data_IF_353040678266
#
_entry.id   IF_353040678266
#
_cell.length_a   1.000
_cell.length_b   1.000
_cell.length_c   1.000
_cell.angle_alpha   90.00
_cell.angle_beta   90.00
_cell.angle_gamma   90.00
#
_symmetry.space_group_name_H-M   'P 1'
#
loop_
_entity.id
_entity.type
_entity.pdbx_description
1 polymer ?
#
# COMPACT_ATOMS: atom_id res chain seq x y z
N UNK A 1 -64.42 -55.12 47.32
CA UNK A 1 -65.68 -53.77 46.89
C UNK A 1 -64.33 -52.37 46.95
N UNK A 2 -64.29 -51.89 46.15
CA UNK A 2 -65.09 -51.20 44.52
C UNK A 2 -64.50 -50.72 43.23
N UNK A 3 -64.31 -50.33 42.50
CA UNK A 3 -64.18 -49.98 41.28
C UNK A 3 -63.96 -48.74 41.46
N UNK A 4 -62.80 -48.39 40.14
CA UNK A 4 -62.41 -47.57 39.31
C UNK A 4 -63.30 -46.45 38.74
N UNK A 5 -63.27 -45.38 38.08
CA UNK A 5 -61.91 -44.13 37.80
C UNK A 5 -62.34 -42.99 37.26
N UNK A 6 -61.41 -41.83 36.84
CA UNK A 6 -61.70 -40.74 36.36
C UNK A 6 -60.28 -39.98 36.00
N UNK A 7 -59.51 -40.08 35.20
CA UNK A 7 -59.32 -39.28 33.67
C UNK A 7 -59.54 -37.36 33.78
N UNK A 8 -58.30 -37.08 33.32
CA UNK A 8 -58.84 -35.49 32.53
C UNK A 8 -58.38 -34.57 33.59
N UNK A 9 -56.52 -33.97 33.61
CA UNK A 9 -56.12 -32.69 33.38
C UNK A 9 -54.85 -32.74 32.88
N UNK A 10 -54.91 -32.96 31.59
CA UNK A 10 -53.73 -32.78 30.83
C UNK A 10 -53.65 -31.15 29.53
N UNK A 11 -53.50 -30.29 29.78
CA UNK A 11 -52.77 -29.07 28.84
C UNK A 11 -53.01 -27.53 29.25
N UNK A 12 -52.08 -27.29 29.59
CA UNK A 12 -51.95 -25.78 29.59
C UNK A 12 -50.33 -25.24 29.79
N UNK A 13 -49.54 -25.48 29.28
CA UNK A 13 -47.78 -25.10 28.99
C UNK A 13 -47.66 -25.28 28.10
N UNK A 14 -48.18 -23.88 27.44
CA UNK A 14 -48.45 -23.29 26.08
C UNK A 14 -46.33 -22.86 26.28
N UNK A 15 -45.59 -23.88 25.69
CA UNK A 15 -44.41 -23.41 25.52
C UNK A 15 -44.44 -22.20 24.35
N UNK A 16 -44.34 -20.88 24.63
CA UNK A 16 -43.78 -19.88 23.59
C UNK A 16 -41.89 -20.00 23.37
N UNK A 17 -41.97 -21.25 22.84
CA UNK A 17 -40.51 -21.09 21.79
C UNK A 17 -40.68 -19.69 20.82
N UNK A 18 -40.20 -18.97 21.48
CA UNK A 18 -40.19 -17.91 20.79
C UNK A 18 -39.39 -18.36 19.65
N UNK A 19 -39.48 -18.27 18.45
CA UNK A 19 -38.82 -18.30 17.23
C UNK A 19 -37.46 -17.14 17.30
N UNK A 20 -36.57 -17.75 17.54
CA UNK A 20 -35.07 -17.39 17.54
C UNK A 20 -35.22 -16.83 16.05
N UNK A 21 -35.21 -15.97 15.20
CA UNK A 21 -35.18 -15.68 13.93
C UNK A 21 -33.66 -15.43 13.79
N UNK A 22 -32.52 -16.16 13.21
CA UNK A 22 -31.72 -16.12 12.61
C UNK A 22 -31.45 -14.66 11.88
N UNK A 23 -30.83 -13.66 12.21
CA UNK A 23 -30.44 -12.46 11.77
C UNK A 23 -29.16 -13.25 10.43
N UNK A 24 -29.17 -12.25 9.63
CA UNK A 24 -28.33 -12.55 7.95
C UNK A 24 -26.68 -12.60 9.02
N UNK A 25 -26.33 -13.11 8.36
CA UNK A 25 -24.36 -13.22 9.44
C UNK A 25 -23.95 -12.08 8.13
N UNK A 26 -22.90 -11.16 8.58
CA UNK A 26 -22.19 -10.43 7.97
C UNK A 26 -20.66 -10.77 8.20
N UNK A 27 -20.48 -11.76 7.70
CA UNK A 27 -19.06 -11.72 7.80
C UNK A 27 -17.91 -11.10 7.27
N UNK A 28 -16.90 -10.53 8.01
CA UNK A 28 -15.36 -9.81 8.07
C UNK A 28 -15.00 -10.07 6.54
N UNK A 29 -14.58 -9.49 5.59
CA UNK A 29 -13.72 -9.38 4.72
C UNK A 29 -12.61 -8.76 4.28
N UNK A 30 -12.08 -9.04 3.11
CA UNK A 30 -9.97 -8.39 3.06
C UNK A 30 -9.68 -8.33 1.95
N UNK A 31 -8.84 -7.78 1.79
CA UNK A 31 -8.62 -7.50 0.45
C UNK A 31 -7.19 -6.83 0.50
N UNK A 32 -6.10 -7.52 -0.72
CA UNK A 32 -4.93 -6.77 -0.43
C UNK A 32 -4.37 -6.14 -1.78
N UNK A 33 -3.54 -5.23 -2.07
CA UNK A 33 -2.94 -4.53 -3.03
C UNK A 33 -1.72 -5.33 -3.02
N UNK A 34 -1.30 -6.08 -2.23
CA UNK A 34 0.30 -6.55 -3.10
C UNK A 34 1.48 -5.91 -2.43
N UNK A 35 2.34 -5.92 -2.97
CA UNK A 35 3.43 -5.30 -2.35
C UNK A 35 3.90 -4.39 -3.77
N UNK A 36 4.27 -2.65 -3.77
CA UNK A 36 4.66 -2.00 -4.67
C UNK A 36 5.86 -0.93 -3.76
N UNK A 37 6.40 -0.54 -4.68
CA UNK A 37 7.20 0.89 -4.24
C UNK A 37 6.90 2.28 -4.31
N UNK A 38 7.24 2.96 -3.96
CA UNK A 38 6.65 4.08 -3.17
C UNK A 38 6.69 4.98 -4.47
N UNK A 39 7.18 4.83 -5.11
CA UNK A 39 7.30 5.52 -6.76
C UNK A 39 5.95 5.14 -7.49
N UNK A 40 5.77 3.58 -7.14
CA UNK A 40 4.32 2.99 -7.95
C UNK A 40 3.33 3.89 -7.17
N UNK A 41 3.01 3.76 -6.22
CA UNK A 41 2.24 4.35 -5.67
C UNK A 41 1.59 6.10 -5.99
N UNK A 42 2.86 6.72 -6.32
CA UNK A 42 2.52 7.86 -6.71
C UNK A 42 2.44 8.23 -8.19
N UNK A 43 3.11 7.32 -8.73
CA UNK A 43 2.94 6.98 -10.09
C UNK A 43 1.41 6.46 -11.18
N UNK A 44 0.60 5.54 -10.12
CA UNK A 44 -0.11 4.45 -10.78
C UNK A 44 -0.97 4.11 -9.75
N UNK A 45 -2.06 4.09 -10.33
CA UNK A 45 -3.07 3.22 -9.07
C UNK A 45 -3.30 1.76 -9.14
N UNK A 46 -3.41 1.31 -7.94
CA UNK A 46 -3.49 -0.23 -7.45
C UNK A 46 -4.84 -0.77 -7.03
N UNK A 47 -5.30 -1.83 -8.04
CA UNK A 47 -6.61 -2.81 -7.80
C UNK A 47 -6.59 -3.64 -6.91
N UNK A 48 -7.84 -3.82 -6.57
CA UNK A 48 -8.07 -5.27 -5.64
C UNK A 48 -9.22 -4.87 -5.91
N UNK A 49 -9.65 -6.32 -5.49
CA UNK A 49 -11.25 -6.82 -5.07
C UNK A 49 -12.02 -7.75 -3.86
N UNK A 50 -12.96 -7.23 -3.14
CA UNK A 50 -13.20 -8.24 -2.65
C UNK A 50 -14.90 -8.46 -2.69
N UNK A 51 -15.19 -9.14 -1.47
CA UNK A 51 -16.74 -9.68 -1.43
C UNK A 51 -17.50 -9.37 -0.13
N UNK A 52 -18.52 -8.58 -0.23
CA UNK A 52 -19.59 -8.14 0.92
C UNK A 52 -20.69 -9.43 1.25
N UNK A 53 -20.39 -10.49 1.85
CA UNK A 53 -21.22 -10.91 1.76
C UNK A 53 -22.68 -11.14 2.94
N UNK A 54 -23.66 -11.05 2.59
CA UNK A 54 -24.83 -11.23 2.85
C UNK A 54 -25.20 -12.55 3.15
N UNK A 55 -24.93 -13.46 4.36
CA UNK A 55 -25.83 -14.60 4.54
C UNK A 55 -26.93 -14.69 5.67
N UNK A 56 -27.95 -15.06 4.63
CA UNK A 56 -29.65 -15.36 4.99
C UNK A 56 -29.55 -16.31 5.44
N UNK A 57 -29.03 -17.49 5.25
CA UNK A 57 -29.05 -18.85 5.78
C UNK A 57 -29.62 -20.02 4.51
N UNK A 58 -30.45 -20.92 5.04
CA UNK A 58 -31.15 -21.30 4.01
C UNK A 58 -32.35 -20.88 3.48
N UNK A 59 -32.61 -20.71 2.19
CA UNK A 59 -34.20 -20.24 1.44
C UNK A 59 -34.37 -20.39 -0.06
N UNK A 60 -35.65 -20.26 -0.10
CA UNK A 60 -36.03 -20.87 -1.40
C UNK A 60 -35.38 -19.40 -2.81
N UNK A 61 -35.07 -19.41 -3.74
CA UNK A 61 -34.43 -18.24 -4.61
C UNK A 61 -36.13 -17.66 -4.92
N UNK A 62 -37.74 -18.62 -4.99
CA UNK A 62 -39.37 -17.99 -5.64
C UNK A 62 -38.71 -16.87 -4.31
N UNK A 63 -38.36 -17.11 -2.90
CA UNK A 63 -38.75 -15.89 -2.21
C UNK A 63 -38.08 -14.68 -2.18
N UNK A 64 -37.17 -14.69 -3.18
CA UNK A 64 -37.02 -13.60 -4.35
C UNK A 64 -38.18 -12.49 -4.83
N UNK A 65 -39.10 -13.04 -5.16
CA UNK A 65 -40.46 -12.55 -6.21
C UNK A 65 -41.00 -11.51 -5.18
N UNK A 66 -41.09 -11.72 -3.81
CA UNK A 66 -41.69 -10.84 -2.91
C UNK A 66 -40.50 -9.30 -2.74
N UNK A 67 -40.97 -8.39 -2.09
CA UNK A 67 -40.48 -7.23 -1.60
C UNK A 67 -38.49 -7.50 -0.71
N UNK A 68 -37.88 -8.00 -1.38
CA UNK A 68 -36.28 -7.78 -0.98
C UNK A 68 -35.24 -6.90 -0.98
N UNK A 69 -34.56 -6.32 -0.42
CA UNK A 69 -33.27 -5.35 -0.51
C UNK A 69 -32.52 -6.06 0.30
N UNK A 70 -30.89 -5.64 0.26
CA UNK A 70 -29.98 -5.19 0.47
C UNK A 70 -29.51 -3.89 0.07
N UNK A 71 -29.31 -3.33 1.15
CA UNK A 71 -28.81 -1.65 1.18
C UNK A 71 -27.46 -1.36 1.46
N UNK A 72 -26.26 -0.76 0.81
CA UNK A 72 -25.09 -0.92 1.52
C UNK A 72 -24.65 0.75 1.53
N UNK A 73 -24.05 1.09 1.96
CA UNK A 73 -23.42 2.44 3.00
C UNK A 73 -22.09 2.16 3.43
N UNK A 74 -20.53 3.25 2.45
CA UNK A 74 -19.61 2.95 3.60
C UNK A 74 -19.91 4.38 4.59
N UNK A 75 -19.45 3.52 5.64
CA UNK A 75 -20.09 4.31 6.86
C UNK A 75 -19.58 4.65 7.53
N UNK A 76 -18.01 4.48 7.49
CA UNK A 76 -17.24 5.00 8.56
C UNK A 76 -15.59 4.37 7.79
N UNK A 77 -13.86 4.55 8.56
CA UNK A 77 -13.00 4.08 8.21
C UNK A 77 -12.08 4.17 9.43
N UNK A 78 -11.14 3.43 9.56
CA UNK A 78 -9.92 3.76 10.63
C UNK A 78 -9.18 4.54 9.99
N UNK A 79 -8.81 4.77 8.89
CA UNK A 79 -8.40 6.20 8.16
C UNK A 79 -9.19 7.05 7.36
N UNK A 80 -8.59 8.54 7.23
CA UNK A 80 -9.76 9.06 5.93
C UNK A 80 -8.94 10.08 5.56
N UNK A 81 -8.69 10.11 4.38
CA UNK A 81 -8.11 11.78 3.41
C UNK A 81 -9.70 12.20 2.99
N UNK A 82 -9.94 13.53 3.44
CA UNK A 82 -11.55 14.27 2.86
C UNK A 82 -12.41 13.34 3.65
N UNK A 83 -13.47 12.55 2.50
CA UNK A 83 -14.49 12.28 2.42
C UNK A 83 -14.44 10.34 1.92
N UNK A 84 -12.91 9.81 1.91
CA UNK A 84 -12.45 8.86 1.78
C UNK A 84 -11.45 8.07 3.19
N UNK A 85 -11.80 6.67 3.26
CA UNK A 85 -11.17 5.87 3.71
C UNK A 85 -9.67 6.01 3.00
N UNK A 86 -8.35 5.96 3.88
CA UNK A 86 -7.04 6.15 3.65
C UNK A 86 -6.90 4.88 4.87
N UNK A 87 -5.59 4.27 3.52
CA UNK A 87 -4.70 3.15 4.04
C UNK A 87 -3.73 4.05 4.97
N UNK A 88 -3.31 4.12 5.99
CA UNK A 88 -2.57 4.46 7.11
C UNK A 88 -1.59 3.46 7.69
N UNK A 89 -0.23 3.81 7.86
CA UNK A 89 0.71 2.85 8.82
C UNK A 89 0.38 3.39 10.42
N UNK A 90 0.11 1.83 11.00
CA UNK A 90 0.01 1.96 12.44
C UNK A 90 1.25 2.78 13.03
N UNK A 91 0.78 3.80 14.38
CA UNK A 91 1.64 4.85 14.72
C UNK A 91 1.87 5.93 13.85
N UNK A 92 1.45 6.10 12.56
CA UNK A 92 2.49 6.99 12.23
C UNK A 92 1.97 8.97 12.41
N UNK A 93 2.77 9.50 12.94
CA UNK A 93 3.26 11.02 13.03
C UNK A 93 3.34 11.57 11.61
N UNK A 94 3.58 10.95 10.59
CA UNK A 94 4.18 11.58 9.08
C UNK A 94 2.74 12.25 8.42
N UNK A 95 1.46 11.40 9.14
CA UNK A 95 0.51 11.82 8.18
C UNK A 95 0.68 11.00 6.69
N UNK A 96 1.18 10.30 6.56
CA UNK A 96 1.04 9.66 5.46
C UNK A 96 -0.23 9.14 4.98
N UNK A 97 -0.91 9.07 4.01
CA UNK A 97 -2.44 8.79 3.49
C UNK A 97 -2.24 8.29 1.93
N UNK A 98 -2.59 6.80 2.00
CA UNK A 98 -2.84 6.81 0.59
C UNK A 98 -4.52 6.57 0.68
N UNK A 99 -5.14 7.33 -0.05
CA UNK A 99 -7.34 7.53 -0.49
C UNK A 99 -7.01 6.39 -0.95
N UNK A 100 -8.66 5.62 -1.04
CA UNK A 100 -8.73 4.48 -1.44
C UNK A 100 -10.22 4.43 -2.27
N UNK A 101 -10.58 4.53 -3.05
CA UNK A 101 -12.34 3.97 -3.72
C UNK A 101 -12.32 2.97 -3.47
N UNK A 102 -14.13 3.22 -2.91
CA UNK A 102 -14.40 1.78 -3.36
C UNK A 102 -15.65 2.20 -4.19
N UNK A 103 -15.67 1.03 -4.76
CA UNK A 103 -16.88 0.59 -6.07
C UNK A 103 -17.37 -0.46 -5.94
N UNK A 104 -18.80 -0.93 -6.52
CA UNK A 104 -19.56 -1.37 -6.96
C UNK A 104 -19.30 -2.75 -8.46
N UNK A 105 -18.75 -1.01 -8.95
CA UNK A 105 -17.82 -1.72 -10.26
C UNK A 105 -16.83 -2.47 -10.98
N UNK A 106 -16.14 -2.69 -11.55
CA UNK A 106 -15.02 -2.50 -11.95
C UNK A 106 -14.29 -1.48 -12.62
N UNK A 107 -14.82 -0.87 -13.23
CA UNK A 107 -14.59 0.46 -14.03
C UNK A 107 -14.21 1.63 -12.64
N UNK A 108 -15.07 1.52 -11.37
CA UNK A 108 -15.53 2.60 -10.82
C UNK A 108 -15.82 3.44 -11.28
N UNK A 109 -17.27 3.84 -11.93
CA UNK A 109 -17.69 4.62 -12.44
C UNK A 109 -18.38 5.23 -11.88
N UNK A 110 -19.18 4.45 -10.17
CA UNK A 110 -19.69 4.95 -9.15
C UNK A 110 -18.84 4.73 -8.32
N UNK A 111 -18.12 5.75 -7.21
CA UNK A 111 -17.89 5.80 -6.04
C UNK A 111 -18.45 5.99 -4.50
N UNK A 112 -17.98 4.75 -3.76
CA UNK A 112 -18.95 5.10 -2.50
C UNK A 112 -18.07 5.91 -1.41
N UNK A 113 -18.11 6.90 -1.47
CA UNK A 113 -17.57 7.90 -0.17
C UNK A 113 -17.94 7.60 1.03
N UNK A 114 -17.60 8.30 2.18
CA UNK A 114 -17.79 7.73 3.44
C UNK A 114 -19.03 9.08 3.46
N UNK A 115 -20.42 8.19 3.61
CA UNK A 115 -21.91 8.93 4.36
C UNK A 115 -22.15 9.01 2.84
N UNK A 116 -21.76 8.28 1.57
CA UNK A 116 -22.43 8.72 0.24
C UNK A 116 -24.01 7.86 0.26
N UNK A 117 -24.69 8.11 -0.71
CA UNK A 117 -26.20 7.41 -0.75
C UNK A 117 -26.00 6.49 -0.79
N UNK A 118 -26.97 5.54 0.06
CA UNK A 118 -26.82 3.94 0.17
C UNK A 118 -27.10 3.55 -1.25
N UNK A 119 -26.75 2.47 -1.30
CA UNK A 119 -26.88 1.78 -2.86
C UNK A 119 -27.60 0.64 -2.40
N UNK A 120 -29.10 0.61 -2.87
CA UNK A 120 -30.08 -0.59 -3.04
C UNK A 120 -30.07 -1.45 -3.88
N UNK A 121 -29.59 -2.48 -3.90
CA UNK A 121 -30.07 -3.62 -4.36
C UNK A 121 -31.55 -4.75 -4.39
N UNK A 122 -32.24 -4.33 -5.43
CA UNK A 122 -33.34 -5.28 -5.33
C UNK A 122 -33.82 -6.26 -5.63
N UNK A 123 -34.58 -7.02 -5.95
CA UNK A 123 -35.07 -8.44 -5.71
C UNK A 123 -34.76 -9.11 -6.74
N UNK A 124 -34.64 -8.20 -8.06
CA UNK A 124 -34.14 -8.83 -9.80
C UNK A 124 -32.72 -8.98 -9.39
N UNK A 125 -31.93 -7.86 -8.84
CA UNK A 125 -30.48 -7.65 -8.71
C UNK A 125 -29.91 -8.55 -7.71
N UNK A 126 -31.03 -9.15 -6.72
CA UNK A 126 -30.34 -10.17 -5.65
C UNK A 126 -30.19 -11.64 -6.27
N UNK A 127 -30.85 -11.64 -7.39
CA UNK A 127 -31.08 -12.73 -7.95
C UNK A 127 -29.56 -13.13 -8.97
N UNK A 128 -28.93 -12.05 -9.08
CA UNK A 128 -27.68 -12.24 -9.65
C UNK A 128 -26.44 -12.57 -8.86
N UNK A 129 -26.77 -12.34 -7.61
CA UNK A 129 -25.71 -12.15 -6.15
C UNK A 129 -25.58 -13.59 -5.11
N UNK A 130 -27.13 -14.57 -5.55
CA UNK A 130 -27.02 -15.53 -4.92
C UNK A 130 -26.24 -16.75 -5.71
N UNK A 131 -25.25 -17.44 -4.61
CA UNK A 131 -24.39 -18.47 -5.11
C UNK A 131 -25.09 -19.60 -5.68
N UNK A 132 -24.23 -20.47 -6.49
CA UNK A 132 -24.68 -21.56 -6.93
C UNK A 132 -25.40 -22.68 -6.13
N UNK A 133 -24.56 -22.82 -4.97
CA UNK A 133 -25.15 -24.06 -4.06
C UNK A 133 -26.53 -23.97 -3.57
N UNK A 134 -27.77 -22.86 -4.09
CA UNK A 134 -28.88 -22.86 -3.06
C UNK A 134 -28.55 -22.23 -1.61
N UNK A 135 -29.91 -21.25 -1.52
CA UNK A 135 -29.26 -20.25 -0.13
C UNK A 135 -29.42 -19.20 -0.75
N UNK A 136 -29.82 -18.24 0.61
CA UNK A 136 -29.61 -16.53 0.31
C UNK A 136 -28.72 -16.35 1.03
N UNK A 137 -27.55 -16.41 0.08
CA UNK A 137 -26.31 -15.87 0.26
C UNK A 137 -25.97 -15.14 -0.54
N UNK A 138 -25.63 -13.65 -0.19
CA UNK A 138 -25.33 -12.66 -1.38
C UNK A 138 -24.45 -12.28 -1.76
N UNK A 139 -23.36 -12.17 -2.48
CA UNK A 139 -22.20 -11.83 -2.25
C UNK A 139 -21.80 -10.63 -3.48
N UNK A 140 -21.73 -9.65 -2.30
CA UNK A 140 -21.71 -8.10 -3.55
C UNK A 140 -20.20 -7.91 -3.99
N UNK A 141 -19.96 -8.05 -5.16
CA UNK A 141 -18.23 -7.77 -5.64
C UNK A 141 -18.35 -6.19 -4.97
N UNK A 142 -17.27 -6.07 -5.02
CA UNK A 142 -16.63 -4.44 -4.21
C UNK A 142 -15.11 -4.37 -5.01
N UNK A 143 -14.85 -3.26 -4.99
CA UNK A 143 -13.69 -3.00 -6.07
C UNK A 143 -13.30 -1.62 -5.82
N UNK A 144 -11.80 -2.18 -5.23
CA UNK A 144 -10.95 -1.00 -5.13
C UNK A 144 -9.61 -0.62 -5.31
N UNK A 145 -9.63 0.92 -5.42
CA UNK A 145 -8.32 1.57 -6.37
C UNK A 145 -7.83 2.38 -5.22
N UNK A 146 -6.65 2.60 -5.04
CA UNK A 146 -5.53 3.35 -4.78
C UNK A 146 -5.87 4.63 -5.82
N UNK A 147 -5.69 6.45 -5.05
CA UNK A 147 -5.55 7.00 -5.65
C UNK A 147 -3.83 7.47 -6.16
N UNK A 148 -2.99 8.22 -7.23
CA UNK A 148 -1.90 8.22 -7.41
C UNK A 148 -1.41 9.49 -6.89
N UNK A 149 0.03 10.26 -7.13
CA UNK A 149 0.15 11.50 -6.22
C UNK A 149 0.64 11.40 -5.04
N UNK A 150 0.33 10.22 -4.10
CA UNK A 150 0.83 10.25 -3.03
C UNK A 150 2.64 10.04 -2.71
N UNK A 151 3.38 10.72 -1.81
CA UNK A 151 4.38 10.75 -1.50
C UNK A 151 4.38 9.91 0.25
N UNK A 152 4.98 8.83 0.26
CA UNK A 152 5.16 8.15 1.31
C UNK A 152 6.10 7.26 1.74
N UNK A 153 6.38 7.09 2.88
CA UNK A 153 7.58 6.45 3.38
C UNK A 153 6.88 4.93 3.05
N UNK A 154 8.03 3.89 3.34
CA UNK A 154 8.29 2.54 3.02
C UNK A 154 7.63 1.79 3.98
N UNK A 155 6.42 0.66 4.39
CA UNK A 155 5.99 0.28 5.61
C UNK A 155 4.91 -0.46 4.92
N UNK A 156 4.05 -0.93 6.25
CA UNK A 156 2.81 -1.60 6.14
C UNK A 156 1.93 -0.55 6.15
N UNK A 157 0.73 -0.71 5.60
CA UNK A 157 -0.21 0.26 5.49
C UNK A 157 -1.60 -0.52 5.65
N UNK A 158 -2.48 -0.31 6.51
CA UNK A 158 -3.44 -0.92 7.03
C UNK A 158 -5.00 0.04 6.75
N UNK A 159 -6.00 -0.24 6.24
CA UNK A 159 -7.66 0.58 6.65
C UNK A 159 -8.42 -0.67 6.58
N UNK A 160 -9.51 -0.13 7.46
CA UNK A 160 -10.58 -1.10 7.94
C UNK A 160 -11.68 -0.35 7.20
N UNK A 161 -12.57 -0.71 6.15
CA UNK A 161 -13.79 0.20 5.55
C UNK A 161 -14.65 -0.17 6.67
N UNK A 162 -16.14 0.23 6.74
CA UNK A 162 -16.42 -0.29 7.35
C UNK A 162 -17.96 0.25 6.81
N UNK A 163 -18.87 -1.05 6.05
CA UNK A 163 -19.74 -0.74 5.40
C UNK A 163 -20.83 -1.47 6.21
N UNK A 164 -21.73 -0.11 6.07
CA UNK A 164 -23.23 -0.42 6.65
C UNK A 164 -23.84 -0.78 5.75
N UNK A 165 -24.77 -2.18 6.48
CA UNK A 165 -25.51 -3.03 6.05
C UNK A 165 -27.07 -2.69 6.11
N UNK A 166 -28.05 -2.50 5.87
CA UNK A 166 -29.21 -2.99 6.06
C UNK A 166 -29.86 -4.00 4.99
N UNK A 167 -30.72 -4.92 5.50
CA UNK A 167 -31.57 -5.91 4.94
C UNK A 167 -32.42 -6.23 5.04
N UNK A 168 -33.47 -6.84 4.31
CA UNK A 168 -35.04 -7.07 4.87
C UNK A 168 -35.17 -8.11 3.16
N UNK A 169 -34.95 -9.08 4.37
CA UNK A 169 -34.78 -10.68 2.92
C UNK A 169 -36.42 -12.11 3.52
N UNK A 170 -36.92 -12.31 2.88
CA UNK A 170 -38.20 -13.33 2.59
C UNK A 170 -37.28 -14.42 2.67
N UNK A 171 -36.81 -15.01 3.80
CA UNK A 171 -36.18 -16.76 3.67
C UNK A 171 -37.49 -18.15 3.40
N UNK A 172 -38.64 -17.59 3.42
CA UNK A 172 -39.71 -18.30 3.41
C UNK A 172 -40.09 -18.62 1.64
N UNK A 173 -41.41 -19.01 2.39
CA UNK A 173 -42.57 -19.04 0.88
C UNK A 173 -43.09 -17.53 1.09
N UNK A 174 -42.83 -16.68 0.07
CA UNK A 174 -43.58 -15.89 -0.88
C UNK A 174 -45.06 -16.35 -1.16
N UNK A 175 -45.86 -15.59 -1.38
CA UNK A 175 -47.04 -15.55 -1.75
C UNK A 175 -47.85 -14.48 -2.08
N UNK A 176 -48.49 -13.94 -3.57
CA UNK A 176 -48.81 -12.59 -4.00
C UNK A 176 -47.49 -11.09 -3.25
N UNK A 177 -46.71 -11.51 -3.29
CA UNK A 177 -45.49 -10.68 -3.17
C UNK A 177 -45.57 -9.86 -1.59
N UNK A 178 -46.25 -10.86 -0.78
CA UNK A 178 -46.23 -11.10 0.92
C UNK A 178 -45.08 -12.18 1.28
N UNK A 179 -44.27 -11.46 2.23
CA UNK A 179 -43.46 -12.49 2.85
C UNK A 179 -44.63 -13.39 4.19
N UNK A 180 -44.28 -14.45 4.59
CA UNK A 180 -44.80 -15.47 5.86
C UNK A 180 -44.74 -14.95 6.63
N UNK A 181 -45.42 -14.43 7.63
CA UNK A 181 -44.96 -14.47 9.24
C UNK A 181 -44.05 -14.63 9.95
N UNK A 182 -42.87 -14.60 10.59
CA UNK A 182 -41.79 -15.26 10.71
C UNK A 182 -40.84 -15.66 10.07
N UNK A 183 -40.58 -15.51 8.72
CA UNK A 183 -39.92 -15.52 7.60
C UNK A 183 -39.33 -14.12 6.95
N UNK A 184 -39.87 -13.23 7.40
CA UNK A 184 -39.18 -11.93 7.01
C UNK A 184 -37.86 -11.75 7.83
N UNK A 185 -36.76 -11.83 7.44
CA UNK A 185 -35.32 -11.38 8.34
C UNK A 185 -34.94 -9.99 7.71
N UNK A 186 -35.50 -8.99 8.96
CA UNK A 186 -35.56 -7.40 8.65
C UNK A 186 -34.06 -7.49 9.64
N UNK A 187 -33.16 -6.21 9.44
CA UNK A 187 -31.61 -6.04 10.10
C UNK A 187 -31.03 -5.08 9.68
N UNK A 188 -29.86 -4.51 10.55
CA UNK A 188 -28.82 -4.18 10.03
C UNK A 188 -27.51 -4.42 10.79
N UNK A 189 -26.47 -4.21 10.13
CA UNK A 189 -24.99 -4.81 10.76
C UNK A 189 -23.63 -3.89 9.64
N UNK A 190 -22.71 -4.29 10.47
CA UNK A 190 -21.62 -3.39 9.74
C UNK A 190 -20.75 -4.92 8.97
N UNK A 191 -20.29 -4.88 8.04
CA UNK A 191 -19.17 -5.53 7.39
C UNK A 191 -17.92 -4.98 7.48
N UNK A 192 -16.86 -5.09 8.33
CA UNK A 192 -15.81 -4.72 8.29
C UNK A 192 -14.46 -5.04 7.00
N UNK A 193 -14.01 -4.37 6.53
CA UNK A 193 -13.46 -4.70 5.24
C UNK A 193 -12.04 -4.39 5.60
N UNK A 194 -11.00 -5.15 5.62
CA UNK A 194 -9.75 -4.98 6.26
C UNK A 194 -9.09 -4.77 4.78
N UNK A 195 -7.90 -3.86 4.29
CA UNK A 195 -7.18 -3.53 3.56
C UNK A 195 -5.82 -3.76 3.79
N UNK A 196 -5.06 -4.12 3.06
CA UNK A 196 -3.60 -4.00 3.20
C UNK A 196 -2.68 -3.65 1.87
N UNK A 197 -1.56 -2.83 2.20
CA UNK A 197 -0.69 -2.56 1.02
C UNK A 197 0.28 -2.36 1.82
N UNK A 198 1.70 -3.26 1.13
CA UNK A 198 3.05 -2.93 1.90
C UNK A 198 3.78 -2.05 1.15
N UNK A 199 4.13 -1.21 1.26
CA UNK A 199 5.38 -0.21 0.45
C UNK A 199 7.06 -0.60 0.76
N UNK A 200 7.77 -0.66 -0.51
CA UNK A 200 8.73 -1.05 -0.26
C UNK A 200 9.95 -0.22 -0.29
N UNK A 201 11.04 0.12 -0.08
CA UNK A 201 12.11 0.88 -0.54
C UNK A 201 12.58 1.12 -2.04
N UNK A 202 12.91 1.95 -2.46
CA UNK A 202 13.39 2.22 -3.64
C UNK A 202 14.38 3.45 -3.84
N UNK A 203 14.61 3.35 -5.31
CA UNK A 203 15.72 4.40 -5.22
C UNK A 203 15.55 4.44 -7.13
N UNK A 204 15.25 5.76 -7.39
CA UNK A 204 14.80 6.10 -8.99
C UNK A 204 15.88 6.42 -10.00
N UNK A 205 16.73 7.44 -9.16
CA UNK A 205 17.63 8.16 -9.89
C UNK A 205 19.26 8.81 -8.97
N UNK A 206 20.10 8.37 -9.75
CA UNK A 206 21.41 9.07 -8.71
C UNK A 206 21.66 10.10 -9.95
N UNK A 207 21.91 11.03 -9.86
CA UNK A 207 22.71 11.99 -10.85
C UNK A 207 24.29 12.52 -9.90
N UNK A 208 24.90 11.90 -10.76
CA UNK A 208 26.52 11.93 -10.58
C UNK A 208 26.84 12.53 -11.68
N UNK A 209 27.73 14.39 -11.99
CA UNK A 209 28.33 14.50 -12.81
C UNK A 209 29.79 14.22 -12.65
N UNK A 210 29.64 14.53 -14.20
CA UNK A 210 31.24 13.95 -14.43
C UNK A 210 32.33 15.19 -14.10
N UNK A 211 33.28 14.58 -13.10
CA UNK A 211 34.61 15.22 -12.46
C UNK A 211 35.55 15.44 -13.70
N UNK A 212 36.27 16.90 -13.84
CA UNK A 212 37.01 17.11 -15.09
C UNK A 212 38.27 17.97 -13.66
N UNK A 213 39.21 17.68 -13.92
CA UNK A 213 40.62 18.12 -12.96
C UNK A 213 41.08 19.43 -13.92
N UNK A 214 41.11 19.80 -15.62
CA UNK A 214 41.39 20.31 -15.88
C UNK A 214 43.14 19.98 -16.74
N UNK A 215 43.79 20.70 -16.72
CA UNK A 215 45.27 20.63 -17.21
C UNK A 215 46.04 21.30 -15.90
N UNK A 216 46.94 20.90 -15.90
CA UNK A 216 48.65 21.10 -14.93
C UNK A 216 49.33 20.28 -15.63
N UNK A 217 51.16 20.62 -15.36
CA UNK A 217 52.08 20.37 -15.70
C UNK A 217 52.79 19.24 -14.72
N UNK A 218 52.27 19.43 -13.19
CA UNK A 218 52.93 18.79 -12.11
C UNK A 218 51.96 18.95 -11.46
N UNK A 219 51.48 17.25 -11.04
CA UNK A 219 50.20 16.83 -9.90
C UNK A 219 50.49 17.68 -9.07
N UNK A 220 51.37 18.24 -8.31
CA UNK A 220 50.58 19.31 -7.23
C UNK A 220 50.19 20.68 -7.75
N UNK A 221 50.07 20.60 -9.35
CA UNK A 221 49.53 21.86 -9.66
C UNK A 221 47.69 22.15 -10.06
N UNK A 222 47.33 20.61 -9.94
CA UNK A 222 46.15 20.58 -9.94
C UNK A 222 45.03 20.82 -8.66
N UNK A 223 43.85 21.40 -9.31
CA UNK A 223 43.06 22.49 -8.33
C UNK A 223 42.03 20.83 -8.06
N UNK A 224 41.62 21.01 -6.54
CA UNK A 224 40.46 20.11 -6.28
C UNK A 224 39.56 21.01 -6.94
N UNK A 225 38.09 19.56 -7.33
CA UNK A 225 36.89 19.66 -7.19
C UNK A 225 35.64 19.69 -6.94
N UNK A 226 35.13 20.30 -6.60
CA UNK A 226 34.00 19.99 -5.28
C UNK A 226 32.70 20.41 -6.39
N UNK A 227 31.83 18.99 -6.08
CA UNK A 227 30.58 19.16 -6.25
C UNK A 227 29.92 18.00 -5.70
N UNK A 228 28.39 17.87 -6.19
CA UNK A 228 27.47 16.92 -5.60
C UNK A 228 27.02 15.76 -6.33
N UNK A 229 26.35 14.79 -5.95
CA UNK A 229 25.59 13.73 -5.69
C UNK A 229 24.48 13.84 -5.29
N UNK A 230 23.55 13.65 -6.14
CA UNK A 230 21.90 13.93 -6.15
C UNK A 230 21.31 12.34 -5.88
N UNK A 231 20.47 12.00 -4.85
CA UNK A 231 20.09 10.53 -5.13
C UNK A 231 18.27 11.02 -4.82
N UNK A 232 17.42 10.60 -5.85
CA UNK A 232 16.16 10.03 -4.85
C UNK A 232 15.55 9.28 -4.50
N UNK A 233 15.52 8.66 -3.44
CA UNK A 233 15.10 7.31 -3.17
C UNK A 233 13.52 7.76 -2.06
N UNK A 234 12.82 6.69 -2.01
CA UNK A 234 11.85 6.36 -1.25
C UNK A 234 11.80 6.66 0.16
N UNK A 235 10.43 8.14 0.28
CA UNK A 235 10.65 9.50 1.89
C UNK A 235 11.06 8.22 2.62
N UNK A 236 12.13 9.36 3.89
CA UNK A 236 12.21 8.13 5.18
C UNK A 236 13.24 7.49 4.55
N UNK A 237 13.50 6.37 4.13
CA UNK A 237 14.25 5.45 3.88
C UNK A 237 16.17 5.52 4.28
N UNK A 238 16.06 4.75 5.11
CA UNK A 238 17.75 4.68 5.14
C UNK A 238 18.29 3.71 4.43
N UNK A 239 19.30 4.38 3.95
CA UNK A 239 20.57 3.69 2.68
C UNK A 239 21.94 4.18 3.16
N UNK A 240 22.89 3.82 2.09
CA UNK A 240 24.39 3.86 2.05
C UNK A 240 24.38 4.05 0.63
N UNK A 241 25.11 5.38 0.12
CA UNK A 241 25.61 5.31 -1.05
C UNK A 241 27.76 5.02 -1.10
N UNK A 242 27.88 4.30 -2.45
CA UNK A 242 29.09 3.88 -2.16
C UNK A 242 29.52 4.42 -3.64
N UNK A 243 31.08 4.35 -3.39
CA UNK A 243 31.69 5.01 -4.72
C UNK A 243 32.68 3.74 -5.23
N UNK A 244 32.70 2.90 -6.54
CA UNK A 244 33.49 1.73 -6.49
C UNK A 244 35.06 3.11 -6.30
N UNK A 245 35.90 1.81 -6.49
CA UNK A 245 37.25 1.87 -6.47
C UNK A 245 37.69 2.60 -8.48
N UNK A 246 37.05 2.90 -8.83
CA UNK A 246 36.95 2.97 -10.53
C UNK A 246 37.33 1.91 -10.97
N UNK A 247 38.25 2.15 -12.48
CA UNK A 247 38.29 0.94 -13.40
C UNK A 247 39.67 0.90 -13.50
N UNK A 248 40.32 1.36 -12.94
CA UNK A 248 42.29 1.24 -12.64
C UNK A 248 42.62 1.67 -11.60
N UNK A 249 41.61 0.62 -10.70
CA UNK A 249 42.27 1.01 -8.98
C UNK A 249 43.32 0.17 -9.10
N UNK A 250 44.35 0.39 -8.32
CA UNK A 250 45.75 -0.15 -7.79
C UNK A 250 45.11 0.05 -6.00
N UNK A 251 45.18 -1.29 -5.48
CA UNK A 251 44.79 -1.34 -4.14
C UNK A 251 42.52 -0.54 -4.33
N UNK A 252 43.04 -0.01 -3.35
CA UNK A 252 41.93 1.08 -2.70
C UNK A 252 42.01 2.33 -3.47
N UNK A 253 43.19 2.97 -4.01
CA UNK A 253 43.30 4.07 -4.52
C UNK A 253 42.78 4.12 -5.92
N UNK A 254 42.14 5.05 -6.48
CA UNK A 254 41.49 5.02 -7.70
C UNK A 254 42.71 5.69 -8.72
N UNK A 255 42.63 5.53 -10.14
CA UNK A 255 43.88 6.10 -10.80
C UNK A 255 43.08 6.26 -12.29
N UNK A 256 43.55 7.53 -12.92
CA UNK A 256 43.05 7.66 -13.87
C UNK A 256 44.38 7.37 -15.01
N UNK A 257 43.86 6.33 -16.02
CA UNK A 257 44.57 5.63 -16.91
C UNK A 257 44.77 6.16 -18.46
N UNK A 258 45.94 6.53 -19.05
CA UNK A 258 46.34 6.59 -20.00
C UNK A 258 47.39 5.88 -20.79
N UNK A 259 46.85 4.61 -21.68
CA UNK A 259 47.57 3.37 -21.76
C UNK A 259 48.24 2.75 -20.20
N UNK A 260 49.30 2.33 -20.74
CA UNK A 260 50.23 1.80 -18.84
C UNK A 260 50.28 2.76 -18.07
N UNK A 261 50.48 4.18 -17.82
CA UNK A 261 50.52 5.48 -17.26
C UNK A 261 49.02 5.77 -16.40
N UNK A 262 49.15 5.54 -14.62
CA UNK A 262 48.47 5.40 -14.22
C UNK A 262 48.67 7.39 -13.60
N UNK A 263 47.65 7.82 -13.35
CA UNK A 263 47.39 9.23 -12.30
C UNK A 263 46.37 8.90 -11.16
N UNK A 264 46.93 9.18 -9.85
CA UNK A 264 45.88 8.61 -8.76
C UNK A 264 45.22 9.83 -8.16
N UNK A 265 43.77 9.16 -7.94
CA UNK A 265 43.37 10.65 -7.56
C UNK A 265 42.47 9.87 -6.27
N UNK A 266 41.77 10.86 -5.84
CA UNK A 266 40.94 10.13 -4.53
C UNK A 266 39.64 11.36 -4.34
N UNK A 267 37.90 10.92 -4.29
CA UNK A 267 37.22 11.38 -4.05
C UNK A 267 36.37 11.64 -2.45
N UNK A 268 36.39 12.32 -1.64
CA UNK A 268 36.50 12.90 -0.17
C UNK A 268 34.95 13.56 0.07
N UNK A 269 34.66 13.07 1.29
CA UNK A 269 33.03 13.42 1.91
C UNK A 269 32.73 14.80 2.30
N UNK A 270 32.44 15.73 1.47
CA UNK A 270 31.99 16.90 1.41
C UNK A 270 33.28 17.51 1.40
N UNK A 271 33.96 18.85 2.02
CA UNK A 271 35.33 19.11 2.11
C UNK A 271 35.98 18.68 3.32
N UNK A 272 35.91 17.41 3.81
CA UNK A 272 36.47 16.58 4.29
C UNK A 272 37.94 15.84 4.25
N UNK A 273 38.36 14.77 4.41
CA UNK A 273 39.61 13.97 4.38
C UNK A 273 38.98 13.14 4.62
N UNK A 274 37.86 12.51 4.58
CA UNK A 274 37.42 11.16 4.71
C UNK A 274 37.09 10.49 3.25
N UNK A 275 37.87 9.21 2.92
CA UNK A 275 37.27 8.97 1.78
C UNK A 275 36.20 8.60 1.42
N UNK A 276 35.15 8.38 0.27
CA UNK A 276 33.96 8.26 -0.49
C UNK A 276 34.91 6.80 -0.78
N UNK A 277 34.26 5.52 -0.55
CA UNK A 277 34.12 4.45 -0.62
C UNK A 277 33.32 3.61 -0.94
N UNK A 278 33.99 2.38 -1.25
CA UNK A 278 32.59 0.92 -1.57
C UNK A 278 31.89 0.47 -0.47
N UNK A 279 32.64 0.44 0.36
CA UNK A 279 32.40 -0.37 1.79
C UNK A 279 32.87 0.47 3.24
N UNK A 280 32.06 -0.27 4.41
CA UNK A 280 32.30 0.02 5.35
C UNK A 280 31.80 1.04 5.71
N UNK A 281 32.57 2.20 6.83
CA UNK A 281 32.56 3.36 7.36
C UNK A 281 33.19 4.47 6.05
N UNK A 282 32.96 3.73 4.76
CA UNK A 282 33.84 4.75 4.02
C UNK A 282 32.33 5.05 2.97
N UNK A 283 31.83 4.35 3.05
CA UNK A 283 30.04 4.83 2.26
C UNK A 283 29.47 5.71 2.96
N UNK A 284 28.43 6.71 2.03
CA UNK A 284 28.06 7.81 2.60
C UNK A 284 26.25 7.14 3.11
N UNK A 285 26.02 7.45 4.48
CA UNK A 285 24.85 7.30 5.35
C UNK A 285 24.01 8.54 4.82
N UNK A 286 22.56 7.72 4.42
CA UNK A 286 21.66 8.97 3.98
C UNK A 286 21.24 10.18 4.67
N UNK A 287 21.46 9.10 6.29
CA UNK A 287 21.75 10.82 7.32
C UNK A 287 22.22 11.69 7.48
N UNK A 288 23.47 11.30 6.64
CA UNK A 288 24.70 12.58 6.24
C UNK A 288 24.37 13.14 5.00
N UNK A 289 23.24 13.48 4.50
CA UNK A 289 23.38 14.03 3.20
C UNK A 289 22.86 15.60 3.76
N UNK A 290 23.50 16.58 3.29
CA UNK A 290 23.57 17.68 3.66
C UNK A 290 22.29 18.48 3.06
N UNK A 291 21.47 18.34 2.33
CA UNK A 291 20.45 18.63 2.29
C UNK A 291 19.57 17.23 1.52
N UNK A 292 17.83 17.97 2.09
CA UNK A 292 16.45 16.84 1.59
C UNK A 292 15.72 17.78 1.04
N UNK A 293 14.99 17.43 -0.03
CA UNK A 293 14.09 18.42 -0.46
C UNK A 293 12.90 18.38 0.02
N UNK A 294 11.85 19.32 0.31
CA UNK A 294 10.61 19.46 0.44
C UNK A 294 9.72 18.36 0.64
N UNK A 295 9.68 17.12 -0.44
CA UNK A 295 8.95 16.14 -0.34
C UNK A 295 9.38 14.75 0.42
N UNK A 296 10.73 15.05 0.76
CA UNK A 296 11.52 13.99 1.29
C UNK A 296 11.89 13.37 0.92
N UNK A 297 12.47 13.10 -0.74
CA UNK A 297 12.62 12.19 -1.38
C UNK A 297 14.36 12.44 -2.39
N UNK A 298 14.98 14.01 -2.31
CA UNK A 298 15.95 13.83 -2.79
C UNK A 298 17.16 14.02 -2.14
N UNK A 299 18.17 13.65 -1.84
CA UNK A 299 19.45 13.64 -1.23
C UNK A 299 20.20 13.81 -1.63
N UNK A 300 21.07 15.08 -1.39
CA UNK A 300 22.59 15.86 -1.85
C UNK A 300 23.49 15.29 -1.08
N UNK A 301 24.21 14.77 -2.04
CA UNK A 301 25.99 14.88 -0.81
C UNK A 301 27.15 15.30 -1.89
N UNK A 302 27.39 16.03 -1.37
CA UNK A 302 28.96 16.80 -1.39
C UNK A 302 30.18 16.26 -1.29
N UNK A 303 30.54 16.26 -2.52
CA UNK A 303 32.07 15.73 -2.55
C UNK A 303 33.21 16.54 -2.90
N UNK A 304 34.40 16.25 -2.66
CA UNK A 304 35.71 16.88 -3.17
C UNK A 304 36.55 15.62 -3.53
N UNK A 305 36.66 15.73 -5.47
CA UNK A 305 38.12 15.49 -5.99
C UNK A 305 38.87 15.74 -6.08
N UNK A 306 40.46 15.08 -5.60
CA UNK A 306 41.47 15.48 -5.61
C UNK A 306 42.78 14.80 -6.62
N UNK A 307 43.56 15.16 -7.58
CA UNK A 307 44.53 14.04 -7.64
C UNK A 307 45.76 14.60 -6.30
N UNK A 308 46.13 13.22 -6.25
CA UNK A 308 47.32 12.74 -5.38
C UNK A 308 48.18 13.45 -5.45
N UNK A 309 48.81 14.23 -4.56
CA UNK A 309 50.49 14.72 -4.70
C UNK A 309 51.54 14.08 -4.48
N UNK A 310 51.43 12.57 -3.74
CA UNK A 310 52.50 12.43 -3.04
C UNK A 310 52.94 11.16 -4.11
N UNK A 311 52.10 11.45 -5.35
CA UNK A 311 52.66 10.17 -6.79
C UNK A 311 54.01 11.04 -7.54
N UNK A 312 54.54 10.26 -8.22
CA UNK A 312 55.58 11.01 -9.06
C UNK A 312 54.44 11.47 -10.25
N UNK A 313 54.86 12.65 -10.86
CA UNK A 313 54.12 13.46 -12.52
C UNK A 313 54.62 12.16 -13.25
N UNK A 314 53.74 11.64 -13.81
CA UNK A 314 53.23 10.52 -15.25
C UNK A 314 53.08 11.54 -16.45
N UNK A 315 54.13 10.78 -17.34
CA UNK A 315 53.77 11.41 -18.91
C UNK A 315 52.75 12.37 -18.97
N UNK A 316 53.29 13.54 -19.77
CA UNK A 316 52.05 14.55 -20.21
C UNK A 316 51.03 13.11 -21.39
N UNK A 317 49.39 13.59 -21.41
CA UNK A 317 48.85 13.28 -21.60
C UNK A 317 46.91 13.09 -20.98
N UNK A 318 46.31 12.28 -21.86
CA UNK A 318 44.51 12.29 -21.36
C UNK A 318 44.42 11.54 -20.49
N UNK A 319 44.02 11.53 -19.01
CA UNK A 319 43.73 10.10 -18.16
C UNK A 319 42.11 10.34 -18.02
N UNK A 320 42.06 9.35 -17.75
CA UNK A 320 40.05 8.95 -17.95
C UNK A 320 40.17 7.67 -16.57
N UNK A 321 38.92 7.98 -16.29
CA UNK A 321 38.70 6.61 -15.44
C UNK A 321 36.82 6.50 -15.69
N UNK A 322 36.60 5.34 -14.78
CA UNK A 322 34.87 5.12 -14.67
C UNK A 322 34.78 4.58 -13.17
N UNK A 323 34.18 5.64 -12.49
CA UNK A 323 33.68 5.07 -10.98
C UNK A 323 32.10 4.67 -10.89
N UNK A 324 31.87 3.78 -10.77
CA UNK A 324 30.56 3.40 -10.45
C UNK A 324 30.08 3.72 -9.07
N UNK A 325 28.58 4.29 -8.64
CA UNK A 325 28.04 4.98 -8.16
C UNK A 325 27.03 3.97 -7.45
N UNK A 326 26.97 3.16 -6.38
CA UNK A 326 25.88 2.09 -6.35
C UNK A 326 25.42 2.39 -4.70
N UNK A 327 24.14 2.21 -4.50
CA UNK A 327 22.78 2.09 -3.40
C UNK A 327 22.74 0.69 -3.05
N UNK A 328 22.82 1.16 -1.47
CA UNK A 328 22.10 -0.14 -0.89
C UNK A 328 21.67 0.14 0.43
N UNK A 329 20.42 -0.46 0.72
CA UNK A 329 19.48 -0.61 1.78
C UNK A 329 19.88 -1.36 2.86
#
# INVERSE_FOLDING_TARGET
MKLTPLLCFALLSGGYSGMLQAACALPASSASFGSVTSFTVNAAASTSSTTANVNCGSGSTLALLSNNNITLQLASASGVAGNRGALTRAGDTSGDRIPVQLCTTANCATEMTIGATPITYSSSQLLNLIGLLGGLNFSVPLYLRTLPGQVVAAGNYSLTLNLAVTYRICTGIAALGICLAGQDQNGSGTIPITLSLTITNDCTTITAPNVSFGSAPLVSGFSSVSQSINVVCTKGSSYTVGLSNGSHASGSVRNMANGASLLSYEIYKGSTSNRWGPAGSERQSSANATTVSSDGLTRTFPYTARILTTQNTPPAGNYTDSVVVDLSF
#
